data_IF_311570932036
#
_entry.id   IF_311570932036
#
_cell.length_a   1.000
_cell.length_b   1.000
_cell.length_c   1.000
_cell.angle_alpha   90.00
_cell.angle_beta   90.00
_cell.angle_gamma   90.00
#
_symmetry.space_group_name_H-M   'P 1'
#
loop_
_entity.id
_entity.type
_entity.pdbx_description
1 polymer ?
#
# COMPACT_ATOMS: atom_id res chain seq x y z
N UNK A 1 -9.60 -1.56 33.26
CA UNK A 1 -9.22 -0.85 31.89
C UNK A 1 -9.85 0.26 31.40
N UNK A 2 -9.39 0.83 30.38
CA UNK A 2 -10.15 2.27 29.26
C UNK A 2 -11.62 1.33 28.67
N UNK A 3 -11.81 -0.04 28.61
CA UNK A 3 -12.76 -0.51 28.36
C UNK A 3 -13.97 -1.06 29.84
N UNK A 4 -13.10 -1.21 30.70
CA UNK A 4 -14.14 -1.30 32.01
C UNK A 4 -15.22 0.57 31.92
N UNK A 5 -14.26 1.11 32.38
CA UNK A 5 -14.35 2.22 32.19
C UNK A 5 -15.53 2.97 31.49
N UNK A 6 -15.69 2.63 29.61
CA UNK A 6 -16.51 2.71 28.91
C UNK A 6 -18.14 1.96 29.06
N UNK A 7 -18.00 0.93 30.01
CA UNK A 7 -18.63 -0.06 30.43
C UNK A 7 -19.78 0.47 31.58
N UNK A 8 -19.34 1.16 32.61
CA UNK A 8 -19.76 1.73 33.25
C UNK A 8 -20.91 3.22 33.02
N UNK A 9 -20.19 3.46 31.65
CA UNK A 9 -21.04 4.81 31.76
C UNK A 9 -21.99 4.35 30.53
N UNK A 10 -21.99 3.04 29.76
CA UNK A 10 -23.21 2.89 29.13
C UNK A 10 -22.72 3.23 27.29
N UNK A 11 -21.83 3.87 27.10
CA UNK A 11 -21.14 4.13 25.94
C UNK A 11 -21.03 3.19 25.30
N UNK A 12 -20.96 3.65 23.81
CA UNK A 12 -20.45 2.72 23.02
C UNK A 12 -19.01 2.12 22.91
N UNK A 13 -18.61 1.33 23.33
CA UNK A 13 -16.67 1.11 23.37
C UNK A 13 -16.08 1.25 22.37
N UNK A 14 -16.66 0.76 20.99
CA UNK A 14 -15.93 1.37 19.83
C UNK A 14 -15.71 2.69 18.79
N UNK A 15 -17.51 3.29 19.51
CA UNK A 15 -17.08 4.76 18.77
C UNK A 15 -16.22 5.46 19.72
N UNK A 16 -15.87 5.10 21.34
CA UNK A 16 -15.37 6.32 22.14
C UNK A 16 -14.31 6.31 22.54
N UNK A 17 -14.11 4.84 22.62
CA UNK A 17 -12.38 4.33 22.51
C UNK A 17 -11.53 3.30 21.98
N UNK A 18 -11.70 2.68 20.72
CA UNK A 18 -11.70 1.99 19.90
C UNK A 18 -11.49 2.80 18.49
N UNK A 19 -12.08 3.52 17.97
CA UNK A 19 -11.89 4.24 17.05
C UNK A 19 -10.97 5.62 17.43
N UNK A 20 -11.36 6.37 18.30
CA UNK A 20 -10.10 7.18 18.55
C UNK A 20 -8.66 6.62 18.60
N UNK A 21 -8.28 5.06 18.77
CA UNK A 21 -7.35 4.99 19.06
C UNK A 21 -6.93 4.23 17.95
N UNK A 22 -7.94 3.79 17.15
CA UNK A 22 -7.87 3.15 15.95
C UNK A 22 -7.30 4.18 14.90
N UNK A 23 -7.52 5.75 14.85
CA UNK A 23 -7.48 6.83 13.95
C UNK A 23 -6.11 6.70 13.51
N UNK A 24 -4.75 6.44 14.43
CA UNK A 24 -3.10 6.73 14.08
C UNK A 24 -2.72 6.32 12.93
N UNK A 25 -3.31 4.71 13.10
CA UNK A 25 -3.43 3.44 12.38
C UNK A 25 -4.20 3.52 11.08
N UNK A 26 -5.25 4.31 10.97
CA UNK A 26 -5.87 4.06 9.75
C UNK A 26 -5.39 5.21 8.81
N UNK A 27 -4.98 6.37 9.54
CA UNK A 27 -4.65 7.35 8.40
C UNK A 27 -2.78 7.10 8.09
N UNK A 28 -2.52 6.33 8.94
CA UNK A 28 -1.07 5.61 8.41
C UNK A 28 -1.56 4.43 7.03
N UNK A 29 -2.16 3.47 7.36
CA UNK A 29 -2.70 3.03 5.68
C UNK A 29 -3.44 3.74 5.21
N UNK A 30 -3.71 4.38 5.33
CA UNK A 30 -4.40 5.29 4.13
C UNK A 30 -3.37 5.76 3.24
N UNK A 31 -2.54 6.67 4.11
CA UNK A 31 -1.06 6.76 3.19
C UNK A 31 -0.59 5.95 2.40
N UNK A 32 -0.18 4.54 3.05
CA UNK A 32 0.15 3.84 2.36
C UNK A 32 -0.10 3.36 0.85
N UNK A 33 -1.99 3.08 1.20
CA UNK A 33 -2.54 2.59 -0.05
C UNK A 33 -2.07 3.77 -1.43
N UNK A 34 -2.81 4.94 -0.33
CA UNK A 34 -2.57 6.71 -1.41
C UNK A 34 -0.90 6.48 -1.96
N UNK A 35 -0.11 6.01 -1.69
CA UNK A 35 1.32 5.95 -2.19
C UNK A 35 1.39 4.67 -3.24
N UNK A 36 0.64 3.46 -3.13
CA UNK A 36 0.54 2.29 -3.95
C UNK A 36 -0.16 2.89 -5.45
N UNK A 37 -1.36 3.64 -4.57
CA UNK A 37 -2.23 4.33 -5.80
C UNK A 37 -1.28 5.03 -7.12
N UNK A 38 -0.60 6.12 -6.28
CA UNK A 38 -0.25 6.76 -7.20
C UNK A 38 1.00 6.47 -7.83
N UNK A 39 1.76 5.17 -7.88
CA UNK A 39 2.99 4.31 -8.17
C UNK A 39 2.08 3.75 -9.14
N UNK A 40 0.50 3.33 -8.87
CA UNK A 40 -0.19 2.37 -10.01
C UNK A 40 0.25 3.25 -11.51
N UNK A 41 1.05 3.14 -12.58
CA UNK A 41 1.11 3.98 -13.59
C UNK A 41 -0.09 3.43 -14.52
N UNK A 42 -0.02 1.93 -14.86
CA UNK A 42 -0.09 1.07 -16.36
C UNK A 42 -2.20 0.63 -16.14
N UNK A 43 -2.61 1.21 -15.09
CA UNK A 43 -4.34 1.21 -15.29
C UNK A 43 -4.60 2.33 -15.48
N UNK A 44 -3.89 3.72 -15.41
CA UNK A 44 -4.31 5.07 -15.62
C UNK A 44 -4.26 5.48 -17.18
N UNK A 45 -3.36 4.68 -17.39
CA UNK A 45 -2.65 4.94 -18.63
C UNK A 45 -3.38 4.13 -19.53
N UNK A 46 -4.17 3.05 -19.19
CA UNK A 46 -4.84 2.44 -20.47
C UNK A 46 -6.34 2.50 -20.32
N UNK A 47 -7.26 3.61 -19.47
CA UNK A 47 -8.50 4.07 -18.90
C UNK A 47 -8.08 5.68 -19.73
N UNK A 48 -6.96 6.42 -20.00
CA UNK A 48 -6.53 7.72 -20.50
C UNK A 48 -7.03 8.58 -19.48
N UNK A 49 -7.10 8.70 -18.27
CA UNK A 49 -7.49 9.58 -17.17
C UNK A 49 -5.99 10.37 -17.03
N UNK A 50 -6.28 11.77 -17.14
CA UNK A 50 -5.36 12.83 -17.57
C UNK A 50 -5.23 13.02 -15.92
N UNK A 51 -3.68 12.05 -15.50
CA UNK A 51 -3.14 12.15 -14.14
C UNK A 51 -1.56 13.09 -14.79
N UNK A 52 -1.17 13.55 -13.34
CA UNK A 52 0.05 13.80 -12.90
C UNK A 52 0.89 13.35 -14.10
N UNK A 53 1.12 12.29 -13.52
CA UNK A 53 2.43 11.35 -14.25
C UNK A 53 2.06 11.34 -15.96
N UNK A 54 0.88 11.41 -16.52
CA UNK A 54 0.64 11.40 -17.94
C UNK A 54 0.99 12.71 -18.56
N UNK A 55 0.60 13.71 -17.89
CA UNK A 55 0.81 14.88 -18.01
C UNK A 55 2.13 15.35 -18.12
N UNK A 56 3.10 15.17 -17.73
CA UNK A 56 4.90 14.53 -17.85
C UNK A 56 5.04 14.19 -19.00
N UNK A 57 4.45 13.10 -19.26
CA UNK A 57 4.40 12.25 -20.75
C UNK A 57 4.18 12.57 -21.67
N UNK A 58 3.23 13.50 -21.57
CA UNK A 58 2.44 14.06 -22.74
C UNK A 58 3.40 15.49 -22.91
N UNK A 59 4.21 16.10 -22.09
CA UNK A 59 4.26 17.39 -22.57
C UNK A 59 6.26 16.68 -22.83
N UNK A 60 6.46 16.04 -22.47
CA UNK A 60 7.96 15.16 -22.92
C UNK A 60 7.78 14.85 -24.57
N UNK A 61 7.03 13.82 -24.57
CA UNK A 61 6.92 12.90 -26.16
C UNK A 61 5.42 14.07 -26.69
N UNK A 62 4.49 14.41 -26.36
CA UNK A 62 3.60 15.01 -27.05
C UNK A 62 3.98 16.06 -27.61
N UNK A 63 4.45 17.46 -26.67
CA UNK A 63 5.05 18.71 -27.29
C UNK A 63 7.18 18.71 -27.56
N UNK A 64 7.31 17.32 -27.09
CA UNK A 64 8.86 17.39 -27.53
C UNK A 64 9.64 18.17 -26.48
N UNK A 65 9.34 18.51 -25.94
CA UNK A 65 9.61 19.71 -25.11
C UNK A 65 10.76 19.59 -23.07
N UNK A 66 11.77 19.32 -23.30
CA UNK A 66 12.07 18.25 -22.38
C UNK A 66 12.64 19.41 -20.82
N UNK A 67 12.51 20.40 -21.14
CA UNK A 67 12.67 21.29 -20.25
C UNK A 67 11.51 21.48 -19.37
N UNK A 68 10.69 21.54 -20.39
CA UNK A 68 9.12 21.89 -19.43
C UNK A 68 8.77 20.66 -19.08
N UNK A 69 8.63 19.54 -19.70
CA UNK A 69 8.62 18.30 -18.98
C UNK A 69 9.70 17.73 -17.57
N UNK A 70 10.67 18.32 -17.08
CA UNK A 70 11.74 18.35 -16.58
C UNK A 70 10.79 19.25 -14.86
N UNK A 71 10.79 20.78 -15.57
CA UNK A 71 9.89 21.61 -14.55
C UNK A 71 8.65 20.87 -13.87
N UNK A 72 8.02 20.38 -14.74
CA UNK A 72 6.30 19.71 -13.56
C UNK A 72 6.85 18.66 -12.93
N UNK A 73 7.90 17.47 -14.02
CA UNK A 73 8.38 16.21 -12.97
C UNK A 73 9.31 16.82 -11.37
N UNK A 74 9.91 17.84 -11.45
CA UNK A 74 10.23 18.97 -9.88
C UNK A 74 9.05 18.75 -9.37
N UNK A 75 8.22 19.51 -9.97
CA UNK A 75 6.75 20.00 -9.10
C UNK A 75 6.32 18.32 -8.62
N UNK A 76 6.12 17.85 -9.31
CA UNK A 76 5.46 15.92 -8.60
C UNK A 76 6.14 15.56 -8.04
N UNK A 77 7.83 15.41 -7.90
CA UNK A 77 8.65 15.10 -6.97
C UNK A 77 8.69 15.82 -5.68
N UNK A 78 8.34 17.17 -5.69
CA UNK A 78 7.71 17.90 -4.21
C UNK A 78 6.59 17.40 -3.60
N UNK A 79 5.56 16.97 -4.51
CA UNK A 79 4.74 16.86 -4.02
C UNK A 79 4.25 15.65 -3.55
N UNK A 80 5.20 14.21 -3.86
CA UNK A 80 5.10 12.76 -3.50
C UNK A 80 6.49 12.68 -2.11
N UNK A 81 7.63 13.60 -2.02
CA UNK A 81 8.01 14.01 -0.46
C UNK A 81 7.41 14.53 0.23
N UNK A 82 6.56 15.61 -0.41
CA UNK A 82 5.68 16.63 1.14
C UNK A 82 4.22 14.55 1.60
N UNK A 83 3.52 14.07 0.73
CA UNK A 83 3.16 13.54 0.90
C UNK A 83 3.96 12.17 1.90
N UNK A 84 5.09 11.45 1.64
CA UNK A 84 6.16 10.96 3.10
C UNK A 84 6.57 11.29 3.65
N UNK A 85 6.66 13.06 3.78
CA UNK A 85 6.43 13.99 4.63
C UNK A 85 5.39 13.82 5.76
N UNK A 86 4.16 13.69 5.31
CA UNK A 86 3.48 13.52 6.33
C UNK A 86 3.53 11.92 7.03
N UNK A 87 3.31 11.06 6.30
CA UNK A 87 3.58 9.28 6.72
C UNK A 87 4.21 9.62 7.49
N UNK A 88 6.08 9.91 7.24
CA UNK A 88 7.05 9.89 8.09
C UNK A 88 6.10 10.54 9.65
N UNK A 89 5.86 11.78 9.97
CA UNK A 89 4.87 12.13 10.85
C UNK A 89 3.84 12.05 11.57
N UNK A 90 3.12 11.26 10.56
CA UNK A 90 2.18 10.08 10.92
C UNK A 90 2.93 9.16 12.06
N UNK A 91 3.72 8.50 11.28
CA UNK A 91 4.36 7.25 12.30
C UNK A 91 5.23 7.62 13.27
N UNK A 92 5.52 8.58 13.18
CA UNK A 92 5.69 9.27 14.90
C UNK A 92 5.23 9.26 15.77
N UNK A 93 3.59 9.59 15.53
CA UNK A 93 2.58 9.57 16.38
C UNK A 93 2.32 8.34 16.73
N UNK A 94 2.92 7.27 16.37
CA UNK A 94 2.35 5.68 16.51
C UNK A 94 3.29 5.47 17.66
N UNK A 95 4.42 6.19 18.15
CA UNK A 95 5.40 5.77 19.67
C UNK A 95 4.23 5.98 20.60
N UNK A 96 2.93 6.64 20.57
CA UNK A 96 2.02 6.30 22.13
C UNK A 96 1.61 5.25 22.31
N UNK A 97 1.63 4.21 21.27
CA UNK A 97 0.56 3.14 21.49
C UNK A 97 2.16 2.06 21.78
N UNK A 98 3.30 2.24 21.73
CA UNK A 98 4.12 1.42 22.38
C UNK A 98 4.18 0.94 23.92
N UNK A 99 3.36 1.71 25.00
CA UNK A 99 3.10 1.08 26.57
C UNK A 99 2.57 -0.05 26.38
N UNK A 100 2.45 -0.74 25.76
CA UNK A 100 1.99 -2.48 25.93
C UNK A 100 2.71 -3.49 25.39
N UNK A 101 3.84 -3.63 25.18
CA UNK A 101 4.56 -4.69 25.45
C UNK A 101 4.29 -5.50 26.29
N UNK A 102 2.83 -5.97 26.41
CA UNK A 102 2.37 -7.28 26.80
C UNK A 102 2.43 -7.95 25.01
N UNK A 103 2.93 -8.50 24.75
CA UNK A 103 3.55 -9.81 24.73
C UNK A 103 2.59 -10.51 25.71
N UNK A 104 1.18 -10.06 25.00
CA UNK A 104 0.53 -11.69 25.03
C UNK A 104 1.22 -12.27 24.03
N UNK A 105 1.87 -13.39 24.82
CA UNK A 105 2.57 -14.42 23.84
C UNK A 105 1.74 -15.00 23.43
N UNK A 106 1.68 -14.72 21.64
CA UNK A 106 0.61 -15.27 20.55
C UNK A 106 0.57 -16.81 20.88
N UNK A 107 -0.16 -17.19 21.76
CA UNK A 107 0.44 -18.44 21.89
C UNK A 107 0.48 -19.37 20.60
N UNK A 108 1.10 -19.78 20.34
CA UNK A 108 1.34 -20.58 18.78
C UNK A 108 -0.12 -21.60 18.71
N UNK A 109 -1.08 -21.56 17.66
CA UNK A 109 -1.66 -22.20 17.86
C UNK A 109 -0.95 -23.31 17.00
N UNK A 110 -0.98 -24.24 17.77
CA UNK A 110 -0.51 -25.55 17.27
C UNK A 110 -1.29 -26.38 16.31
N UNK A 111 -1.38 -25.99 14.77
CA UNK A 111 -1.96 -26.13 13.75
C UNK A 111 -1.51 -27.46 13.49
N UNK A 112 -2.37 -28.76 13.33
CA UNK A 112 -2.08 -29.50 12.60
C UNK A 112 -1.18 -29.84 11.24
N UNK A 113 -0.83 -30.95 10.93
CA UNK A 113 -0.06 -30.88 10.07
C UNK A 113 -0.67 -30.61 8.54
N UNK A 114 -2.20 -30.78 8.40
CA UNK A 114 -2.94 -30.41 7.79
C UNK A 114 -3.12 -29.16 7.29
N UNK A 115 -2.97 -28.14 8.16
CA UNK A 115 -3.60 -26.53 8.72
C UNK A 115 -2.31 -25.64 8.31
N UNK A 116 -0.94 -27.00 8.51
CA UNK A 116 0.33 -25.88 8.42
C UNK A 116 -0.09 -26.20 6.53
N UNK A 117 -0.11 -26.76 6.07
CA UNK A 117 -0.12 -27.31 4.58
C UNK A 117 -0.79 -26.72 3.88
N UNK A 118 -2.22 -26.55 4.29
CA UNK A 118 -3.38 -25.69 3.74
C UNK A 118 -2.63 -23.92 3.58
N UNK A 119 -2.36 -23.88 4.97
CA UNK A 119 -1.69 -22.57 4.73
C UNK A 119 -0.71 -22.11 4.17
N UNK A 120 0.56 -23.02 3.83
CA UNK A 120 1.45 -22.75 2.99
C UNK A 120 0.56 -22.88 1.86
N UNK A 121 0.04 -23.66 0.85
CA UNK A 121 -0.10 -23.30 0.34
C UNK A 121 -1.28 -22.14 -0.28
N UNK A 122 -1.95 -22.14 0.27
CA UNK A 122 -3.20 -20.79 0.46
C UNK A 122 -2.20 -19.41 0.07
N UNK A 123 -0.84 -18.78 0.63
CA UNK A 123 0.30 -18.28 0.86
C UNK A 123 0.67 -18.58 -0.83
N UNK A 124 0.94 -19.38 -1.49
CA UNK A 124 1.89 -20.15 -2.37
C UNK A 124 1.17 -19.45 -3.62
N UNK A 125 -0.46 -19.91 -3.70
CA UNK A 125 -1.32 -19.18 -4.94
C UNK A 125 -1.05 -17.93 -5.19
N UNK A 126 -0.99 -16.83 -4.30
CA UNK A 126 -0.77 -15.71 -5.04
C UNK A 126 0.71 -15.59 -5.93
N UNK A 127 1.61 -16.04 -4.92
CA UNK A 127 2.93 -15.94 -5.39
C UNK A 127 3.03 -17.11 -6.72
N UNK A 128 2.14 -17.66 -6.90
CA UNK A 128 2.43 -18.61 -8.20
C UNK A 128 1.30 -18.01 -9.52
N UNK A 129 0.60 -17.54 -8.89
CA UNK A 129 -0.37 -16.53 -9.91
C UNK A 129 0.30 -15.53 -10.70
N UNK A 130 0.95 -14.85 -9.36
CA UNK A 130 1.59 -13.30 -9.82
C UNK A 130 2.42 -13.28 -10.40
N UNK A 131 3.87 -14.50 -10.38
CA UNK A 131 4.82 -14.43 -11.25
C UNK A 131 4.40 -15.75 -12.19
N UNK A 132 4.06 -16.84 -12.07
CA UNK A 132 4.21 -17.85 -12.88
C UNK A 132 3.63 -17.43 -14.13
N UNK A 133 2.46 -16.66 -14.34
CA UNK A 133 1.61 -16.48 -15.60
C UNK A 133 2.45 -15.00 -16.12
N UNK A 134 3.13 -13.95 -15.86
CA UNK A 134 4.29 -12.92 -16.05
C UNK A 134 4.95 -13.55 -16.99
N UNK A 135 6.22 -14.63 -15.97
CA UNK A 135 7.34 -15.38 -16.73
C UNK A 135 7.00 -16.14 -17.45
N UNK A 136 5.66 -17.21 -17.68
CA UNK A 136 5.19 -18.19 -18.61
C UNK A 136 5.02 -17.08 -20.20
N UNK A 137 4.46 -16.04 -20.04
CA UNK A 137 4.09 -15.06 -20.94
C UNK A 137 5.37 -14.40 -21.68
N UNK A 138 6.03 -14.12 -20.95
CA UNK A 138 7.57 -13.11 -21.19
C UNK A 138 8.52 -14.40 -21.95
N UNK A 139 8.53 -16.15 -21.20
CA UNK A 139 9.58 -16.80 -22.03
C UNK A 139 8.76 -17.22 -23.37
N UNK A 140 7.09 -17.21 -23.52
CA UNK A 140 6.15 -17.15 -24.59
C UNK A 140 7.13 -16.32 -26.11
N UNK A 141 6.79 -15.01 -25.37
CA UNK A 141 7.49 -13.75 -26.31
C UNK A 141 8.82 -13.99 -26.73
N UNK A 142 9.48 -14.62 -25.69
CA UNK A 142 11.36 -14.67 -25.86
C UNK A 142 11.64 -15.90 -26.88
N UNK A 143 10.48 -16.59 -26.94
CA UNK A 143 10.36 -18.05 -27.88
C UNK A 143 10.62 -17.99 -28.72
N UNK A 144 9.36 -17.14 -28.83
CA UNK A 144 7.98 -17.14 -30.19
C UNK A 144 8.79 -15.93 -31.13
N UNK A 145 9.54 -14.96 -30.56
CA UNK A 145 9.72 -14.00 -31.51
C UNK A 145 10.74 -12.94 -30.52
N UNK A 146 12.14 -13.26 -30.82
CA UNK A 146 12.79 -11.89 -31.12
C UNK A 146 12.27 -11.99 -32.61
N UNK A 147 12.45 -10.77 -32.41
CA UNK A 147 12.09 -10.02 -34.44
C UNK A 147 10.95 -9.90 -34.52
N UNK A 148 9.93 -8.96 -33.91
CA UNK A 148 9.22 -7.99 -35.20
C UNK A 148 9.20 -6.37 -34.30
#
# INVERSE_FOLDING_TARGET
>A
SLFEIALVHRKSQFWAVGLPLARPAITAGLALVLMEVVSDFGTVEYFAVETLTLGIFNVWLGMNNIVAAAQISLVGFVFILSLLGLELYARSRQRFASTSRATHALRPLHLDLRGQTACILVCCIPLLFGFVIPVGVLLKFVLTGGVV
#
